data_IF_096827185224
#
_entry.id   IF_096827185224
#
_cell.length_a   1.000
_cell.length_b   1.000
_cell.length_c   1.000
_cell.angle_alpha   90.00
_cell.angle_beta   90.00
_cell.angle_gamma   90.00
#
_symmetry.space_group_name_H-M   'P 1'
#
loop_
_entity.id
_entity.type
_entity.pdbx_description
1 polymer ?
#
# COMPACT_ATOMS: atom_id res chain seq x y z
N UNK A 1 22.28 -5.83 4.12
CA UNK A 1 21.63 -6.92 4.74
C UNK A 1 21.13 -6.41 6.00
N UNK A 2 19.69 -7.21 6.29
CA UNK A 2 19.06 -6.91 7.47
C UNK A 2 19.51 -8.02 8.31
N UNK A 3 20.39 -8.51 9.64
CA UNK A 3 20.56 -9.54 10.40
C UNK A 3 19.52 -9.55 11.50
N UNK A 4 19.25 -10.80 11.37
CA UNK A 4 18.57 -11.23 12.38
C UNK A 4 19.29 -11.32 14.13
N UNK A 5 18.96 -10.62 15.06
CA UNK A 5 19.84 -10.23 16.25
C UNK A 5 18.92 -11.36 17.23
N UNK A 6 19.41 -12.33 17.60
CA UNK A 6 19.10 -12.98 18.57
C UNK A 6 19.97 -12.86 19.75
N UNK A 7 19.23 -12.20 21.28
CA UNK A 7 19.60 -12.17 23.04
C UNK A 7 19.78 -13.50 23.40
N UNK A 8 20.75 -13.93 23.54
CA UNK A 8 21.28 -15.35 24.22
C UNK A 8 21.27 -15.38 25.66
N UNK A 9 20.01 -15.56 26.84
CA UNK A 9 21.02 -15.51 28.26
C UNK A 9 20.65 -17.25 28.15
N UNK A 10 21.14 -17.57 29.15
CA UNK A 10 21.20 -18.80 29.92
C UNK A 10 19.66 -19.47 30.11
N UNK A 11 19.48 -20.32 29.42
CA UNK A 11 17.70 -20.93 29.61
C UNK A 11 16.64 -20.15 28.44
N UNK A 12 17.39 -18.81 27.90
CA UNK A 12 16.29 -18.17 27.27
C UNK A 12 16.95 -17.35 26.06
N UNK A 13 15.52 -17.33 25.07
CA UNK A 13 16.30 -17.00 23.64
C UNK A 13 15.01 -15.91 22.98
N UNK A 14 15.40 -14.71 22.73
CA UNK A 14 14.54 -13.81 22.51
C UNK A 14 14.96 -13.40 20.82
N UNK A 15 13.98 -13.78 19.82
CA UNK A 15 13.98 -13.31 18.89
C UNK A 15 13.36 -11.93 18.01
N UNK A 16 14.32 -10.98 17.27
CA UNK A 16 13.73 -9.92 16.94
C UNK A 16 12.79 -9.92 15.71
N UNK A 17 11.66 -9.55 15.63
CA UNK A 17 10.80 -9.89 14.46
C UNK A 17 11.13 -8.43 13.72
N UNK A 18 10.94 -8.73 11.56
CA UNK A 18 11.54 -7.77 10.63
C UNK A 18 10.14 -6.80 11.34
N UNK A 19 10.63 -5.08 11.26
CA UNK A 19 9.96 -4.54 11.10
C UNK A 19 10.14 -3.40 9.92
N UNK A 20 8.75 -2.63 9.58
CA UNK A 20 8.87 -1.11 8.82
C UNK A 20 10.18 -0.13 9.17
N UNK A 21 11.10 -0.10 8.14
CA UNK A 21 12.44 0.85 8.54
C UNK A 21 11.68 1.91 7.60
N UNK A 22 10.85 1.98 6.92
CA UNK A 22 10.95 3.43 6.08
C UNK A 22 9.29 3.84 6.07
N UNK A 23 8.34 5.28 5.82
CA UNK A 23 7.61 4.99 5.18
C UNK A 23 6.93 6.10 4.11
N UNK A 24 6.39 5.92 3.43
CA UNK A 24 5.82 6.19 1.98
C UNK A 24 4.48 6.90 2.78
N UNK A 25 4.25 8.59 2.46
CA UNK A 25 3.21 9.14 2.22
C UNK A 25 2.68 9.66 0.64
N UNK A 26 1.33 10.12 0.61
CA UNK A 26 1.01 10.16 -0.74
C UNK A 26 -0.83 11.07 -0.10
N UNK A 27 -0.49 12.11 -0.63
CA UNK A 27 -2.46 12.90 -1.17
C UNK A 27 -2.28 12.64 -2.18
N UNK A 28 -3.62 11.89 -2.69
CA UNK A 28 -3.75 11.85 -4.16
C UNK A 28 -4.13 13.25 -4.84
N UNK A 29 -3.71 13.06 -6.27
CA UNK A 29 -3.64 14.15 -7.22
C UNK A 29 -5.03 13.22 -8.49
N UNK A 30 -5.08 14.28 -8.84
CA UNK A 30 -6.47 14.20 -9.91
C UNK A 30 -6.23 12.99 -10.86
N UNK A 31 -6.27 11.81 -10.85
CA UNK A 31 -5.46 10.89 -11.55
C UNK A 31 -5.02 9.44 -10.79
N UNK A 32 -5.03 8.49 -11.32
CA UNK A 32 -4.82 7.45 -10.73
C UNK A 32 -3.97 6.96 -9.44
N UNK A 33 -3.40 7.83 -9.63
CA UNK A 33 -1.58 7.86 -8.63
C UNK A 33 -0.89 6.83 -8.52
N UNK A 34 -0.76 6.25 -10.00
CA UNK A 34 0.12 5.11 -10.17
C UNK A 34 1.79 5.35 -9.56
N UNK A 35 1.93 4.97 -8.57
CA UNK A 35 3.62 5.27 -8.24
C UNK A 35 4.36 4.00 -7.74
N UNK A 36 4.98 4.03 -7.74
CA UNK A 36 6.73 3.24 -7.34
C UNK A 36 7.49 3.89 -6.12
N UNK A 37 6.78 2.90 -5.14
CA UNK A 37 7.18 3.25 -3.51
C UNK A 37 9.07 2.84 -3.03
N UNK A 38 9.23 1.57 -3.78
CA UNK A 38 10.72 0.66 -4.08
C UNK A 38 10.50 -0.02 -5.30
N UNK A 39 12.28 0.53 -6.33
CA UNK A 39 12.47 0.21 -7.72
C UNK A 39 12.71 -1.31 -7.13
N UNK A 40 13.20 -2.19 -5.96
CA UNK A 40 13.70 -3.47 -6.26
C UNK A 40 12.52 -4.35 -4.80
N UNK A 41 13.09 -5.36 -4.61
CA UNK A 41 12.70 -6.12 -3.92
C UNK A 41 12.10 -5.76 -2.38
N UNK A 42 11.34 -6.15 -1.88
CA UNK A 42 10.86 -5.43 0.15
C UNK A 42 9.79 -5.21 0.35
N UNK A 43 9.19 -5.50 1.38
CA UNK A 43 8.70 -5.75 2.16
C UNK A 43 7.42 -4.70 2.82
N UNK A 44 5.99 -5.21 2.97
CA UNK A 44 5.22 -3.93 2.93
C UNK A 44 4.69 -4.54 4.77
N UNK A 45 4.43 -3.90 5.55
CA UNK A 45 4.54 -4.10 7.00
C UNK A 45 3.09 -3.93 7.20
N UNK A 46 2.38 -2.28 6.65
CA UNK A 46 1.30 -1.71 6.99
C UNK A 46 0.66 -0.69 6.11
N UNK A 47 -0.50 -0.87 5.77
CA UNK A 47 -1.10 0.28 4.90
C UNK A 47 -2.50 0.89 5.68
N UNK A 48 -2.02 2.55 5.39
CA UNK A 48 -3.17 2.92 6.33
C UNK A 48 -3.83 3.89 5.24
N UNK A 49 -5.11 3.78 4.92
CA UNK A 49 -5.97 4.81 3.88
C UNK A 49 -7.30 5.43 4.80
N UNK A 50 -7.04 6.59 4.24
CA UNK A 50 -8.13 7.99 4.38
C UNK A 50 -8.69 8.40 2.99
N UNK A 51 -9.98 7.76 3.04
CA UNK A 51 -10.98 8.27 2.12
C UNK A 51 -11.93 9.59 2.55
N UNK A 52 -11.26 10.56 2.55
CA UNK A 52 -12.01 11.89 3.02
C UNK A 52 -12.98 12.11 2.05
N UNK A 53 -13.69 11.39 0.94
CA UNK A 53 -14.42 12.19 0.02
C UNK A 53 -16.38 11.88 1.13
N UNK A 54 -16.74 12.86 0.75
CA UNK A 54 -18.08 12.68 1.82
C UNK A 54 -19.48 12.33 1.48
N UNK A 55 -19.27 11.34 0.20
CA UNK A 55 -20.28 10.78 -0.25
C UNK A 55 -20.76 10.87 -1.41
N UNK A 56 -21.69 10.38 -2.39
CA UNK A 56 -22.39 10.52 -3.12
C UNK A 56 -22.19 10.76 -4.48
N UNK A 57 -22.51 10.08 -5.82
CA UNK A 57 -21.90 10.34 -6.86
C UNK A 57 -20.88 9.36 -6.97
N UNK A 58 -19.58 9.16 -8.32
CA UNK A 58 -18.31 8.84 -8.20
C UNK A 58 -17.61 9.43 -7.38
N UNK A 59 -16.50 8.32 -7.14
CA UNK A 59 -15.71 8.66 -6.38
C UNK A 59 -15.86 8.83 -4.61
N UNK A 60 -17.11 8.28 -4.57
CA UNK A 60 -17.38 8.16 -2.80
C UNK A 60 -16.57 6.70 -2.48
N UNK A 61 -16.53 6.02 -3.27
CA UNK A 61 -15.74 4.61 -2.67
C UNK A 61 -14.88 4.53 -3.84
N UNK A 62 -13.22 3.99 -3.03
CA UNK A 62 -12.43 3.98 -3.75
C UNK A 62 -11.43 2.48 -3.52
N UNK A 63 -10.70 2.46 -4.92
CA UNK A 63 -9.96 1.02 -4.57
C UNK A 63 -8.34 1.54 -4.41
N UNK A 64 -7.87 0.80 -3.67
CA UNK A 64 -5.95 0.90 -3.53
C UNK A 64 -5.66 -0.46 -4.22
N UNK A 65 -4.93 -0.19 -4.92
CA UNK A 65 -4.36 -1.24 -5.32
C UNK A 65 -2.66 -0.99 -5.71
N UNK A 66 -2.23 -3.18 -4.81
CA UNK A 66 -0.88 -2.90 -4.79
C UNK A 66 -0.22 -4.14 -5.94
N UNK A 67 0.44 -3.63 -6.14
CA UNK A 67 1.53 -4.28 -7.35
C UNK A 67 2.92 -4.61 -6.72
N UNK A 68 3.07 -6.28 -7.33
CA UNK A 68 4.64 -6.44 -7.39
C UNK A 68 5.39 -6.20 -8.66
N UNK A 69 5.64 -4.84 -8.59
CA UNK A 69 6.55 -4.10 -9.70
C UNK A 69 7.36 -2.86 -9.37
N UNK A 70 8.23 -2.85 -10.05
CA UNK A 70 9.72 -2.04 -9.95
C UNK A 70 9.96 -0.81 -9.85
N UNK A 71 8.62 -0.52 -11.09
CA UNK A 71 8.08 0.71 -12.16
C UNK A 71 6.67 1.09 -11.46
N UNK A 72 6.22 2.19 -11.57
CA UNK A 72 4.68 3.19 -11.53
C UNK A 72 3.58 1.60 -12.11
N UNK A 73 2.77 1.62 -11.46
CA UNK A 73 2.02 0.41 -12.61
C UNK A 73 1.16 1.15 -13.91
N UNK A 74 1.08 0.32 -14.87
CA UNK A 74 0.26 0.62 -16.16
C UNK A 74 -1.23 0.39 -15.62
N UNK A 75 -2.12 1.16 -14.81
CA UNK A 75 -3.87 1.01 -14.64
C UNK A 75 -4.51 0.45 -15.52
N UNK A 76 -5.04 -0.22 -15.35
CA UNK A 76 -5.92 -0.76 -16.15
C UNK A 76 -5.38 -1.83 -17.40
N UNK A 77 -4.03 -2.72 -16.81
CA UNK A 77 -3.35 -3.20 -18.07
C UNK A 77 -2.30 -3.83 -17.09
N UNK A 78 -1.84 -3.57 -16.02
CA UNK A 78 -1.03 -4.78 -14.91
C UNK A 78 -2.02 -4.69 -13.85
N UNK A 79 -1.96 -6.08 -14.13
CA UNK A 79 -3.13 -7.18 -12.65
C UNK A 79 -2.39 -6.54 -11.37
N UNK A 80 -3.18 -6.67 -10.59
CA UNK A 80 -2.42 -6.31 -9.24
C UNK A 80 -2.87 -6.94 -8.07
N UNK A 81 -1.85 -7.35 -7.30
CA UNK A 81 -1.60 -8.73 -6.47
C UNK A 81 -2.78 -8.65 -5.27
N UNK A 82 -2.86 -7.27 -4.85
CA UNK A 82 -3.73 -6.48 -3.65
C UNK A 82 -5.02 -5.59 -3.98
N UNK A 83 -5.81 -5.63 -3.72
CA UNK A 83 -7.15 -4.62 -3.78
C UNK A 83 -8.16 -4.13 -2.63
N UNK A 84 -7.85 -3.18 -2.39
CA UNK A 84 -8.50 -3.10 -0.97
C UNK A 84 -9.25 -1.95 -1.49
N UNK A 85 -10.41 -2.07 -0.62
CA UNK A 85 -11.77 -0.99 -1.37
C UNK A 85 -11.76 -0.45 -0.09
N UNK A 86 -12.21 1.19 -0.05
CA UNK A 86 -12.27 1.87 0.97
C UNK A 86 -13.34 3.00 0.77
N UNK A 87 -14.45 3.23 1.76
CA UNK A 87 -16.01 3.66 1.55
C UNK A 87 -15.57 4.97 1.62
N UNK A 88 -16.30 5.87 1.14
CA UNK A 88 -15.94 7.40 1.61
C UNK A 88 -16.66 7.46 2.85
N UNK A 89 -15.39 8.86 3.00
CA UNK A 89 -15.52 8.96 5.15
C UNK A 89 -15.16 7.92 5.68
N UNK A 90 -14.35 6.92 5.05
CA UNK A 90 -13.77 5.85 6.14
C UNK A 90 -12.37 5.77 5.96
N UNK A 91 -11.82 4.81 6.72
CA UNK A 91 -10.29 4.83 6.52
C UNK A 91 -10.16 3.32 6.76
N UNK A 92 -9.50 2.68 6.57
CA UNK A 92 -8.47 1.08 6.61
C UNK A 92 -6.90 0.78 6.58
N UNK A 93 -6.96 0.37 7.98
CA UNK A 93 -5.60 0.06 8.41
C UNK A 93 -5.78 -1.58 8.35
N UNK A 94 -4.12 -1.85 7.50
CA UNK A 94 -4.01 -3.31 7.44
C UNK A 94 -2.86 -3.32 7.88
N UNK A 95 -2.36 -4.41 8.82
CA UNK A 95 -1.24 -4.73 9.03
C UNK A 95 -0.93 -6.40 8.72
N UNK A 96 0.48 -6.41 8.49
CA UNK A 96 1.11 -8.02 7.92
C UNK A 96 1.82 -8.08 8.96
N UNK A 97 1.87 -8.76 9.86
CA UNK A 97 2.96 -9.20 11.17
C UNK A 97 4.14 -9.49 10.67
N UNK A 98 4.65 -10.19 9.93
CA UNK A 98 5.76 -10.44 9.30
C UNK A 98 6.23 -9.75 8.58
N UNK A 99 5.11 -9.33 7.52
CA UNK A 99 5.48 -8.20 5.95
C UNK A 99 5.25 -8.99 5.24
N UNK A 100 4.60 -8.80 4.07
CA UNK A 100 4.28 -9.48 2.73
C UNK A 100 5.14 -9.11 1.56
N UNK A 101 5.48 -9.95 1.22
CA UNK A 101 7.15 -9.53 0.08
C UNK A 101 6.74 -9.44 -1.08
N UNK A 102 7.44 -8.47 -1.60
CA UNK A 102 7.67 -7.78 -3.17
C UNK A 102 8.98 -8.49 -4.17
N UNK A 103 8.97 -9.16 -4.85
CA UNK A 103 10.00 -9.60 -5.38
C UNK A 103 10.60 -8.50 -6.16
N UNK A 104 9.49 -7.96 -7.05
CA UNK A 104 10.41 -6.68 -7.83
C UNK A 104 10.33 -5.59 -7.77
N UNK A 105 9.51 -5.12 -6.65
CA UNK A 105 9.18 -3.85 -6.28
C UNK A 105 7.78 -3.64 -5.94
N UNK A 106 8.01 -2.73 -5.08
CA UNK A 106 6.27 -1.69 -4.34
C UNK A 106 5.76 -0.83 -4.94
N UNK A 107 4.42 -1.16 -5.78
CA UNK A 107 3.58 -0.15 -6.35
C UNK A 107 2.58 -0.11 -6.05
N UNK A 108 1.90 1.13 -6.12
CA UNK A 108 0.50 0.68 -5.75
C UNK A 108 -0.34 1.91 -7.17
N UNK A 109 -1.36 1.69 -6.87
CA UNK A 109 -2.73 3.05 -8.16
C UNK A 109 -3.94 3.38 -6.94
N UNK A 110 -4.40 4.10 -7.11
CA UNK A 110 -5.68 4.77 -6.44
C UNK A 110 -6.35 4.78 -7.38
N UNK A 111 -7.78 4.39 -7.69
CA UNK A 111 -9.21 4.72 -8.78
C UNK A 111 -9.65 4.93 -8.01
N UNK A 112 -11.16 5.32 -8.79
CA UNK A 112 -12.29 5.75 -8.39
C UNK A 112 -13.07 4.16 -8.42
N UNK A 113 -12.68 3.80 -9.66
CA UNK A 113 -14.42 2.17 -9.49
C UNK A 113 -13.64 0.92 -8.25
N UNK A 114 -14.32 0.22 -8.92
CA UNK A 114 -14.02 -0.89 -7.68
C UNK A 114 -13.93 -2.34 -8.60
N UNK A 115 -13.71 -2.23 -9.83
CA UNK A 115 -13.33 -3.40 -10.62
C UNK A 115 -12.20 -3.78 -10.72
N UNK A 116 -11.35 -4.88 -10.56
CA UNK A 116 -10.10 -5.07 -10.96
C UNK A 116 -9.46 -4.06 -11.90
N UNK A 117 -9.45 -4.03 -12.60
CA UNK A 117 -9.11 -3.23 -13.77
C UNK A 117 -9.23 -1.94 -13.66
N UNK A 118 -9.67 -1.02 -13.27
CA UNK A 118 -10.66 -0.20 -13.26
C UNK A 118 -9.15 1.16 -13.46
N UNK A 119 -9.83 1.82 -13.95
CA UNK A 119 -8.34 3.32 -14.05
C UNK A 119 -9.14 4.68 -14.13
N UNK A 120 -10.40 4.63 -13.50
CA UNK A 120 -10.82 6.01 -13.41
C UNK A 120 -9.87 6.78 -12.03
N UNK A 121 -9.78 7.97 -12.46
CA UNK A 121 -8.82 8.94 -11.60
C UNK A 121 -9.67 9.01 -10.38
N UNK A 122 -9.38 9.18 -9.13
CA UNK A 122 -9.79 9.70 -8.34
C UNK A 122 -9.39 11.40 -8.02
N UNK A 123 -9.65 11.94 -6.93
CA UNK A 123 -10.14 13.56 -6.94
C UNK A 123 -8.70 13.70 -6.24
N UNK A 124 -8.02 15.05 -6.17
CA UNK A 124 -7.63 15.68 -5.64
C UNK A 124 -7.41 16.06 -4.44
N UNK A 125 -6.45 15.67 -3.68
CA UNK A 125 -6.94 15.35 -1.87
C UNK A 125 -7.84 14.75 -1.01
N UNK A 126 -8.29 13.93 -1.86
CA UNK A 126 -9.54 13.13 -1.63
C UNK A 126 -8.96 11.74 -0.76
N UNK A 127 -7.75 10.82 -1.11
CA UNK A 127 -7.38 9.70 -0.37
C UNK A 127 -5.64 10.36 0.12
N UNK A 128 -5.73 9.62 1.47
CA UNK A 128 -4.35 9.40 1.80
C UNK A 128 -4.20 8.59 2.00
N UNK A 129 -2.32 8.62 1.50
CA UNK A 129 -1.82 6.64 2.24
C UNK A 129 -0.62 6.95 2.63
N UNK A 130 -0.71 5.74 3.72
CA UNK A 130 0.38 5.53 4.44
C UNK A 130 1.19 4.70 4.23
N UNK A 131 2.36 3.83 3.76
CA UNK A 131 2.77 2.50 3.52
C UNK A 131 4.13 2.59 4.64
N UNK A 132 4.30 1.25 5.41
CA UNK A 132 5.22 0.94 6.11
C UNK A 132 5.55 -0.03 5.62
N UNK A 133 7.05 0.50 4.88
CA UNK A 133 8.19 -0.90 4.13
C UNK A 133 9.12 -0.81 4.49
N UNK A 134 10.07 -1.67 3.77
CA UNK A 134 11.18 -2.02 4.16
C UNK A 134 11.65 -2.30 2.73
#
# INVERSE_FOLDING_TARGET
MSSTTYNITPGRYERQLPVATKVHFKSSANSTNATSVKGSSGAVFNIIIHNTHSGGGSGSAIAFRLYDKATAPVVGTDVPMIVIHVQSNDSKEINFTSGITFVNGIAYSITDGSSLMDATSVDADGVQVYIGYM
#
